data_IF_484729892946
#
_entry.id   IF_484729892946
#
_cell.length_a   1.000
_cell.length_b   1.000
_cell.length_c   1.000
_cell.angle_alpha   90.00
_cell.angle_beta   90.00
_cell.angle_gamma   90.00
#
_symmetry.space_group_name_H-M   'P 1'
#
loop_
_entity.id
_entity.type
_entity.pdbx_description
1 polymer ?
#
# COMPACT_ATOMS: atom_id res chain seq x y z
N UNK A 1 -1.45 15.23 3.21
CA UNK A 1 -1.41 13.88 3.84
C UNK A 1 -2.10 13.23 3.56
N UNK A 2 -2.03 12.04 3.22
CA UNK A 2 -3.19 10.80 3.08
C UNK A 2 -2.90 9.70 4.08
N UNK A 3 -3.77 10.02 5.66
CA UNK A 3 -3.68 8.92 6.07
C UNK A 3 -4.37 7.55 5.96
N UNK A 4 -4.93 7.78 4.80
CA UNK A 4 -5.73 6.37 4.50
C UNK A 4 -5.53 6.08 3.19
N UNK A 5 -4.94 4.49 2.72
CA UNK A 5 -4.92 3.57 1.69
C UNK A 5 -6.05 2.98 1.36
N UNK A 6 -6.62 3.23 0.45
CA UNK A 6 -7.75 2.19 -0.36
C UNK A 6 -7.19 1.45 -1.11
N UNK A 7 -7.58 0.30 -1.24
CA UNK A 7 -7.23 -0.61 -2.13
C UNK A 7 -8.30 -0.96 -2.99
N UNK A 8 -8.30 -0.91 -4.08
CA UNK A 8 -9.29 -1.69 -4.80
C UNK A 8 -9.34 -2.45 -5.68
N UNK A 9 -10.47 -3.24 -6.24
CA UNK A 9 -10.27 -4.24 -6.72
C UNK A 9 -10.06 -3.71 -8.83
N UNK A 10 -9.70 -4.18 -9.71
CA UNK A 10 -9.62 -3.47 -11.24
C UNK A 10 -10.92 -4.30 -11.65
N UNK A 11 -11.51 -3.81 -12.36
CA UNK A 11 -12.99 -4.00 -13.24
C UNK A 11 -14.29 -4.94 -12.76
N UNK A 12 -15.34 -4.20 -11.90
CA UNK A 12 -15.41 -3.05 -11.51
C UNK A 12 -14.66 -2.74 -10.53
N UNK A 13 -14.62 -1.09 -10.13
CA UNK A 13 -13.52 -0.32 -9.49
C UNK A 13 -14.57 -0.76 -8.25
N UNK A 14 -14.38 -1.50 -7.32
CA UNK A 14 -14.84 -1.63 -6.22
C UNK A 14 -13.71 -1.71 -4.74
N UNK A 15 -14.33 -0.56 -3.50
CA UNK A 15 -13.05 -0.74 -2.72
C UNK A 15 -12.94 -2.21 -2.08
N UNK A 16 -11.87 -2.63 -1.96
CA UNK A 16 -11.62 -4.23 -1.56
C UNK A 16 -10.86 -3.83 0.05
N UNK A 17 -10.35 -2.91 0.36
CA UNK A 17 -10.27 -2.62 1.65
C UNK A 17 -9.55 -1.47 2.15
N UNK A 18 -9.75 -1.02 3.32
CA UNK A 18 -9.18 0.50 4.03
C UNK A 18 -8.09 0.10 4.71
N UNK A 19 -7.14 0.81 4.93
CA UNK A 19 -5.73 0.48 5.51
C UNK A 19 -5.70 2.15 6.10
N UNK A 20 -5.75 2.41 7.79
CA UNK A 20 -5.38 3.62 8.15
C UNK A 20 -3.95 3.57 8.18
N UNK A 21 -2.97 4.39 7.79
CA UNK A 21 -1.64 4.79 7.85
C UNK A 21 -1.21 5.43 8.81
N UNK A 22 -0.53 5.44 9.87
CA UNK A 22 0.08 5.79 10.86
C UNK A 22 1.42 6.42 11.01
N UNK A 23 2.02 6.51 9.87
CA UNK A 23 3.36 7.21 9.43
C UNK A 23 3.61 8.60 10.01
N UNK A 24 4.67 8.66 10.87
CA UNK A 24 5.23 9.96 11.07
C UNK A 24 5.51 10.70 10.29
N UNK A 25 5.63 12.30 10.24
CA UNK A 25 5.90 13.16 9.19
C UNK A 25 6.88 13.79 9.25
N UNK A 26 8.05 13.82 8.73
CA UNK A 26 7.99 13.63 7.27
C UNK A 26 8.22 11.75 7.17
N UNK A 27 7.39 11.34 5.92
CA UNK A 27 7.68 10.07 5.82
C UNK A 27 8.75 9.70 5.23
N UNK A 28 9.06 8.68 6.51
CA UNK A 28 11.12 8.32 6.33
C UNK A 28 10.62 6.97 5.35
N UNK A 29 11.12 6.48 4.12
CA UNK A 29 11.32 5.29 3.90
C UNK A 29 11.64 3.84 3.74
N UNK A 30 12.72 4.55 5.02
CA UNK A 30 13.82 3.56 5.59
C UNK A 30 12.76 3.08 6.90
N UNK A 31 12.11 3.81 7.20
CA UNK A 31 11.35 3.15 8.53
C UNK A 31 10.75 1.81 8.91
N UNK A 32 10.36 0.92 10.05
CA UNK A 32 9.71 -0.16 9.50
C UNK A 32 8.80 -0.15 9.22
N UNK A 33 7.71 0.71 9.85
CA UNK A 33 6.35 0.82 9.63
C UNK A 33 6.00 1.20 8.14
N UNK A 34 7.06 2.13 7.38
CA UNK A 34 6.68 2.29 5.80
C UNK A 34 7.08 0.95 5.04
N UNK A 35 7.87 0.25 5.50
CA UNK A 35 7.90 -1.01 4.65
C UNK A 35 7.06 -1.70 5.15
N UNK A 36 6.08 -2.00 6.44
CA UNK A 36 5.49 -3.17 6.35
C UNK A 36 4.00 -2.17 5.90
N UNK A 37 3.32 -0.96 6.29
CA UNK A 37 2.38 -1.02 5.07
C UNK A 37 2.36 -1.28 3.35
N UNK A 38 3.73 -0.26 3.19
CA UNK A 38 4.18 -1.32 1.15
C UNK A 38 3.52 -2.68 1.20
N UNK A 39 4.13 -3.48 2.25
CA UNK A 39 4.34 -4.91 1.96
C UNK A 39 2.95 -4.77 2.00
N UNK A 40 2.00 -4.44 2.98
CA UNK A 40 0.55 -5.07 3.16
C UNK A 40 -0.11 -4.59 1.96
N UNK A 41 0.05 -3.22 1.89
CA UNK A 41 -0.93 -3.06 0.35
C UNK A 41 -1.05 -3.42 -0.92
N UNK A 42 1.11 -4.01 -1.21
CA UNK A 42 1.05 -4.90 -2.42
C UNK A 42 0.59 -6.56 -2.01
N UNK A 43 0.76 -7.24 -0.63
CA UNK A 43 -0.03 -8.12 -0.63
C UNK A 43 -1.41 -8.41 -0.93
N UNK A 44 -2.44 -7.32 -0.34
CA UNK A 44 -3.64 -6.83 -1.22
C UNK A 44 -4.12 -6.68 -2.70
N UNK A 45 -3.17 -5.79 -3.03
CA UNK A 45 -3.56 -5.83 -4.46
C UNK A 45 -3.02 -7.12 -5.46
N UNK A 46 -2.20 -8.19 -4.92
CA UNK A 46 -1.67 -9.19 -6.15
C UNK A 46 -2.00 -10.14 -5.02
N UNK A 47 -3.06 -10.50 -4.05
CA UNK A 47 -3.50 -12.10 -3.76
C UNK A 47 -2.59 -12.98 -3.31
N UNK A 48 -1.38 -12.15 -2.24
CA UNK A 48 -0.66 -12.94 -1.64
C UNK A 48 1.06 -13.33 -2.61
N UNK A 49 0.80 -12.96 -4.06
CA UNK A 49 1.93 -13.47 -4.86
C UNK A 49 3.03 -11.96 -4.97
N UNK A 50 4.08 -12.13 -4.34
CA UNK A 50 5.50 -11.47 -3.96
C UNK A 50 5.80 -11.15 -5.82
N UNK A 51 5.02 -10.19 -6.22
CA UNK A 51 5.93 -9.53 -7.81
C UNK A 51 6.90 -8.21 -7.65
N UNK A 52 7.98 -8.20 -8.05
CA UNK A 52 8.64 -7.62 -7.99
C UNK A 52 8.36 -6.51 -9.62
N UNK A 53 7.68 -5.18 -8.97
CA UNK A 53 6.99 -4.19 -9.47
C UNK A 53 8.59 -2.93 -10.10
N UNK A 54 8.71 -2.79 -11.22
CA UNK A 54 9.64 -1.71 -11.65
C UNK A 54 8.83 -0.38 -11.59
N UNK A 55 9.08 0.27 -10.83
CA UNK A 55 8.56 2.06 -10.71
C UNK A 55 8.98 2.61 -12.19
N UNK A 56 8.67 2.72 -13.09
CA UNK A 56 8.88 3.71 -14.39
C UNK A 56 8.05 5.43 -13.46
N UNK A 57 9.26 6.44 -12.93
CA UNK A 57 8.80 7.51 -13.07
C UNK A 57 9.32 7.75 -14.37
#
# INVERSE_FOLDING_TARGET
MADRVMVMLPSPGRIHCELEIRLSHPRVRSESLFVDYKRRIFREFFGGEERWIEYSI
#
